data_IF_960911077655
#
_entry.id   IF_960911077655
#
_cell.length_a   1.000
_cell.length_b   1.000
_cell.length_c   1.000
_cell.angle_alpha   90.00
_cell.angle_beta   90.00
_cell.angle_gamma   90.00
#
_symmetry.space_group_name_H-M   'P 1'
#
loop_
_entity.id
_entity.type
_entity.pdbx_description
1 polymer ?
#
# COMPACT_ATOMS: atom_id res chain seq x y z
N UNK A 1 9.05 -15.11 -5.69
CA UNK A 1 7.69 -14.28 -6.34
C UNK A 1 8.14 -13.14 -6.29
N UNK A 2 7.48 -12.11 -7.61
CA UNK A 2 7.03 -11.17 -7.49
C UNK A 2 6.07 -10.24 -7.20
N UNK A 3 5.60 -9.60 -6.75
CA UNK A 3 4.99 -8.81 -5.77
C UNK A 3 4.43 -7.35 -6.84
N UNK A 4 2.72 -7.27 -7.85
CA UNK A 4 3.03 -6.06 -7.72
C UNK A 4 1.02 -5.01 -7.45
N UNK A 5 2.10 -3.92 -6.90
CA UNK A 5 0.59 -3.62 -6.58
C UNK A 5 -0.19 -2.20 -7.44
N UNK A 6 -1.43 -2.62 -7.58
CA UNK A 6 -1.96 -1.80 -8.62
C UNK A 6 -2.98 -0.62 -8.07
N UNK A 7 -2.52 0.15 -8.04
CA UNK A 7 -3.06 2.12 -7.65
C UNK A 7 -3.61 2.95 -8.22
N UNK A 8 -4.28 3.68 -8.60
CA UNK A 8 -4.50 4.27 -8.72
C UNK A 8 -6.54 5.37 -8.38
N UNK A 9 -6.89 6.63 -8.91
CA UNK A 9 -8.33 6.30 -8.80
C UNK A 9 -9.53 5.82 -9.17
N UNK A 10 -10.43 5.59 -8.09
CA UNK A 10 -11.97 4.99 -8.51
C UNK A 10 -12.11 5.28 -10.02
N UNK A 11 -12.38 3.76 -11.11
CA UNK A 11 -12.71 4.36 -12.11
C UNK A 11 -11.87 4.33 -13.38
N UNK A 12 -10.05 4.06 -12.74
CA UNK A 12 -9.31 4.54 -14.10
C UNK A 12 -9.49 3.17 -14.72
N UNK A 13 -9.75 2.29 -14.36
CA UNK A 13 -9.86 0.92 -14.98
C UNK A 13 -8.80 -0.33 -14.30
N UNK A 14 -8.20 -0.08 -13.19
CA UNK A 14 -7.24 -0.74 -12.44
C UNK A 14 -7.48 -2.36 -12.52
N UNK A 15 -8.45 -2.89 -11.95
CA UNK A 15 -8.85 -3.98 -12.15
C UNK A 15 -8.67 -4.66 -13.49
N UNK A 16 -9.12 -3.97 -14.43
CA UNK A 16 -9.03 -4.90 -15.89
C UNK A 16 -7.62 -4.73 -16.12
N UNK A 17 -6.96 -3.71 -15.87
CA UNK A 17 -5.09 -3.99 -15.99
C UNK A 17 -4.67 -4.61 -14.91
N UNK A 18 -4.68 -5.29 -14.00
CA UNK A 18 -4.51 -6.61 -12.87
C UNK A 18 -5.19 -7.26 -13.46
N UNK A 19 -6.06 -8.02 -14.60
CA UNK A 19 -6.95 -9.12 -14.95
C UNK A 19 -6.13 -9.35 -15.38
N UNK A 20 -5.69 -8.52 -16.84
CA UNK A 20 -4.75 -8.49 -18.01
C UNK A 20 -3.25 -8.60 -17.87
N UNK A 21 -2.83 -8.25 -16.72
CA UNK A 21 -1.17 -8.14 -16.19
C UNK A 21 -1.17 -10.15 -15.57
N UNK A 22 -2.58 -10.48 -15.15
CA UNK A 22 -2.44 -11.60 -14.60
C UNK A 22 -2.43 -12.48 -15.54
N UNK A 23 -3.29 -12.31 -16.64
CA UNK A 23 -3.29 -13.02 -17.92
C UNK A 23 -2.15 -13.56 -18.92
N UNK A 24 -1.12 -12.19 -18.68
CA UNK A 24 -0.20 -12.52 -19.55
C UNK A 24 0.94 -12.98 -18.70
N UNK A 25 1.03 -12.92 -17.44
CA UNK A 25 1.88 -13.66 -16.44
C UNK A 25 1.55 -15.12 -16.48
N UNK A 26 0.49 -15.79 -16.34
CA UNK A 26 -0.01 -17.27 -16.71
C UNK A 26 0.20 -17.60 -17.83
N UNK A 27 0.10 -16.95 -19.17
CA UNK A 27 0.79 -17.13 -20.22
C UNK A 27 2.37 -17.43 -20.83
N UNK A 28 2.69 -16.84 -19.95
CA UNK A 28 4.36 -17.09 -19.81
C UNK A 28 5.16 -17.89 -18.90
N UNK A 29 3.77 -18.90 -18.40
CA UNK A 29 4.35 -20.11 -17.63
C UNK A 29 3.93 -19.38 -16.09
N UNK A 30 3.99 -18.17 -15.53
CA UNK A 30 3.74 -17.93 -14.13
C UNK A 30 2.82 -18.02 -13.57
N UNK A 31 3.06 -19.05 -12.23
CA UNK A 31 1.94 -18.88 -11.16
C UNK A 31 1.46 -17.89 -10.83
N UNK A 32 0.35 -17.43 -11.12
CA UNK A 32 -0.32 -16.14 -11.10
C UNK A 32 -1.35 -16.12 -10.13
N UNK A 33 -1.65 -15.66 -8.92
CA UNK A 33 -2.35 -14.58 -8.10
C UNK A 33 -2.84 -13.36 -8.65
N UNK A 34 -3.99 -13.13 -8.90
CA UNK A 34 -4.52 -12.04 -9.21
C UNK A 34 -5.72 -11.50 -7.46
N UNK A 35 -5.26 -10.96 -6.70
CA UNK A 35 -6.04 -10.68 -5.32
C UNK A 35 -6.67 -9.66 -5.28
N UNK A 36 -8.24 -9.15 -5.39
CA UNK A 36 -8.32 -8.00 -5.11
C UNK A 36 -8.99 -7.45 -3.66
N UNK A 37 -8.48 -6.31 -3.47
CA UNK A 37 -9.18 -6.03 -2.26
C UNK A 37 -9.95 -4.93 -2.07
N UNK A 38 -10.81 -4.52 -3.31
CA UNK A 38 -12.15 -3.39 -3.65
C UNK A 38 -13.27 -4.58 -3.52
N UNK A 39 -13.70 -3.71 -2.35
CA UNK A 39 -15.00 -4.06 -1.91
C UNK A 39 -16.21 -4.49 -2.21
N UNK A 40 -16.35 -3.97 -3.88
CA UNK A 40 -17.18 -3.86 -5.09
C UNK A 40 -17.02 -4.93 -5.76
N UNK A 41 -16.60 -6.24 -5.22
CA UNK A 41 -16.73 -7.28 -6.42
C UNK A 41 -16.13 -7.15 -7.67
N UNK A 42 -14.90 -6.25 -8.25
CA UNK A 42 -14.85 -5.73 -8.74
C UNK A 42 -13.75 -6.76 -10.36
N UNK A 43 -13.66 -7.41 -9.27
CA UNK A 43 -12.61 -8.52 -10.34
C UNK A 43 -12.98 -9.76 -10.70
N UNK A 44 -14.11 -10.05 -10.15
CA UNK A 44 -15.03 -11.44 -10.64
C UNK A 44 -15.75 -10.58 -11.95
N UNK A 45 -16.27 -9.91 -11.39
CA UNK A 45 -16.99 -8.84 -12.73
C UNK A 45 -15.93 -9.11 -13.79
N UNK A 46 -14.67 -8.08 -13.70
CA UNK A 46 -13.85 -8.25 -14.98
C UNK A 46 -13.39 -9.52 -15.82
N UNK A 47 -13.60 -10.89 -14.78
CA UNK A 47 -13.11 -11.97 -15.24
C UNK A 47 -14.34 -12.69 -15.80
N UNK A 48 -15.74 -12.06 -15.46
CA UNK A 48 -16.84 -12.80 -16.10
C UNK A 48 -17.06 -14.27 -15.36
N UNK A 49 -16.78 -14.55 -13.91
CA UNK A 49 -16.66 -15.11 -13.17
C UNK A 49 -16.69 -14.76 -11.99
N UNK A 50 -17.70 -16.16 -10.87
CA UNK A 50 -17.44 -15.88 -9.62
C UNK A 50 -16.20 -15.96 -8.79
N UNK A 51 -15.86 -14.86 -7.73
CA UNK A 51 -15.05 -15.01 -7.13
C UNK A 51 -14.87 -15.40 -5.65
N UNK A 52 -14.15 -15.75 -4.73
CA UNK A 52 -14.63 -15.01 -3.53
C UNK A 52 -13.06 -15.29 -2.45
N UNK A 53 -13.43 -15.35 -1.14
CA UNK A 53 -12.27 -15.16 -0.49
C UNK A 53 -11.11 -16.19 -0.83
N UNK A 54 -11.26 -17.11 -1.39
CA UNK A 54 -10.29 -18.50 -1.51
C UNK A 54 -10.09 -18.29 -2.91
N UNK A 55 -8.36 -18.34 -3.01
CA UNK A 55 -8.33 -18.47 -5.03
C UNK A 55 -8.89 -19.43 -5.33
N UNK A 56 -9.32 -19.07 -6.48
CA UNK A 56 -10.30 -19.69 -7.76
C UNK A 56 -9.13 -20.00 -8.52
N UNK A 57 -9.24 -20.83 -9.21
CA UNK A 57 -8.79 -21.16 -11.03
C UNK A 57 -9.54 -20.21 -11.96
N UNK A 58 -8.75 -19.82 -12.14
CA UNK A 58 -9.77 -18.47 -13.47
C UNK A 58 -8.94 -19.24 -14.92
N UNK A 59 -7.91 -19.71 -15.19
CA UNK A 59 -7.04 -19.80 -16.75
C UNK A 59 -5.95 -20.98 -15.90
N UNK A 60 -5.31 -21.77 -16.82
CA UNK A 60 -4.11 -22.18 -16.39
C UNK A 60 -3.24 -21.40 -16.20
N UNK A 61 -2.30 -21.75 -15.00
CA UNK A 61 -1.72 -20.75 -14.13
C UNK A 61 -2.63 -19.67 -13.91
N UNK A 62 -3.33 -19.17 -14.22
CA UNK A 62 -3.92 -17.90 -13.58
C UNK A 62 -5.24 -18.48 -12.13
N UNK A 63 -4.84 -17.51 -11.24
CA UNK A 63 -6.12 -17.86 -10.31
C UNK A 63 -6.49 -16.34 -10.07
N UNK A 64 -7.75 -16.06 -9.24
CA UNK A 64 -8.50 -14.80 -8.95
C UNK A 64 -8.90 -15.16 -7.26
N UNK A 65 -9.27 -14.14 -6.85
CA UNK A 65 -9.46 -13.99 -5.25
C UNK A 65 -10.24 -12.58 -4.83
N UNK A 66 -10.96 -12.72 -3.63
CA UNK A 66 -11.58 -11.24 -3.62
C UNK A 66 -11.62 -10.99 -2.42
N UNK A 67 -10.83 -10.13 -1.94
CA UNK A 67 -10.89 -10.29 0.13
C UNK A 67 -12.23 -10.08 0.52
N UNK A 68 -12.58 -10.78 1.27
CA UNK A 68 -13.84 -10.72 2.42
C UNK A 68 -13.06 -10.07 3.70
N UNK A 69 -12.74 -8.39 3.62
CA UNK A 69 -12.45 -7.59 4.66
C UNK A 69 -13.00 -8.14 6.09
N UNK A 70 -14.04 -8.75 6.21
CA UNK A 70 -14.91 -8.97 7.29
C UNK A 70 -14.16 -10.00 7.94
N UNK A 71 -14.30 -11.37 6.90
CA UNK A 71 -13.30 -12.51 7.19
C UNK A 71 -12.21 -12.07 8.13
N UNK A 72 -11.36 -11.92 7.16
CA UNK A 72 -9.90 -11.34 8.02
C UNK A 72 -9.89 -10.59 8.92
N UNK A 73 -10.92 -9.47 9.55
CA UNK A 73 -10.79 -8.96 10.32
C UNK A 73 -11.41 -9.55 11.81
N UNK A 74 -12.04 -10.90 11.31
CA UNK A 74 -12.59 -11.83 12.41
C UNK A 74 -11.66 -12.66 12.84
N UNK A 75 -10.99 -13.15 11.81
CA UNK A 75 -9.56 -13.94 11.70
C UNK A 75 -8.32 -13.79 12.41
N UNK A 76 -7.77 -12.32 12.47
CA UNK A 76 -6.78 -11.72 12.70
C UNK A 76 -7.22 -10.87 14.17
N UNK A 77 -8.48 -10.46 14.39
CA UNK A 77 -8.64 -9.52 15.20
C UNK A 77 -9.85 -9.67 16.48
N UNK A 78 -10.77 -11.20 15.94
CA UNK A 78 -11.95 -11.15 16.46
C UNK A 78 -11.38 -11.47 17.84
N UNK A 79 -10.89 -11.84 18.52
CA UNK A 79 -10.64 -11.51 19.79
C UNK A 79 -10.80 -10.41 21.01
N UNK A 80 -10.12 -9.74 19.88
CA UNK A 80 -9.93 -7.94 20.47
C UNK A 80 -11.00 -7.43 20.43
N UNK A 81 -11.94 -7.55 18.97
CA UNK A 81 -13.09 -6.87 18.98
C UNK A 81 -14.00 -7.42 20.08
N UNK A 82 -14.29 -8.99 20.30
CA UNK A 82 -15.29 -9.37 21.27
C UNK A 82 -14.88 -8.85 22.89
N UNK A 83 -13.34 -8.96 22.63
CA UNK A 83 -13.11 -8.49 24.71
C UNK A 83 -13.54 -6.92 24.13
N UNK A 84 -13.30 -5.74 23.67
CA UNK A 84 -14.01 -4.49 23.36
C UNK A 84 -15.37 -4.28 23.47
N UNK A 85 -16.10 -4.99 22.56
CA UNK A 85 -17.79 -5.34 22.36
C UNK A 85 -17.97 -5.58 24.27
N UNK A 86 -17.41 -6.46 25.19
CA UNK A 86 -17.60 -6.99 26.51
C UNK A 86 -17.58 -5.74 27.30
N UNK A 87 -16.30 -4.89 27.09
CA UNK A 87 -16.11 -4.07 27.79
C UNK A 87 -17.26 -2.83 27.98
N UNK A 88 -17.12 -2.45 26.57
CA UNK A 88 -18.26 -1.22 26.38
C UNK A 88 -19.89 -1.65 26.42
N UNK A 89 -20.09 -3.07 26.81
CA UNK A 89 -21.29 -3.30 26.86
C UNK A 89 -21.76 -3.05 28.48
N UNK A 90 -20.27 -3.60 28.90
CA UNK A 90 -21.05 -3.53 30.56
C UNK A 90 -20.65 -1.82 30.95
N UNK A 91 -20.49 -1.07 30.00
CA UNK A 91 -20.58 0.47 30.24
C UNK A 91 -21.64 1.16 29.77
N UNK A 92 -22.74 0.35 29.52
CA UNK A 92 -24.30 0.34 29.06
C UNK A 92 -24.16 0.63 27.61
N UNK A 93 -23.42 0.80 26.78
CA UNK A 93 -23.58 0.86 24.88
C UNK A 93 -24.55 -0.45 24.51
N UNK A 94 -25.44 -0.44 23.86
CA UNK A 94 -26.03 -1.81 23.48
C UNK A 94 -24.89 -1.93 22.51
N UNK A 95 -25.57 -3.37 22.14
CA UNK A 95 -24.79 -4.54 21.44
C UNK A 95 -23.86 -4.27 19.97
N UNK A 96 -25.25 -3.83 19.30
CA UNK A 96 -24.43 -3.18 17.84
C UNK A 96 -23.58 -2.00 17.86
N UNK A 97 -24.17 -0.97 18.42
CA UNK A 97 -23.30 0.48 18.79
C UNK A 97 -21.53 -0.07 19.18
N UNK A 98 -21.58 -0.95 20.24
CA UNK A 98 -20.39 -1.51 21.07
C UNK A 98 -19.38 -2.77 19.56
N UNK A 99 -20.58 -3.36 19.05
CA UNK A 99 -20.10 -3.87 17.92
C UNK A 99 -18.92 -3.20 16.95
N UNK A 100 -19.59 -1.90 16.39
CA UNK A 100 -19.32 -0.68 15.00
C UNK A 100 -18.15 -0.35 15.63
N UNK A 101 -18.16 0.30 17.13
CA UNK A 101 -16.91 0.81 17.80
C UNK A 101 -15.55 0.33 18.25
N UNK A 102 -16.19 -1.22 17.85
CA UNK A 102 -14.81 -2.09 18.39
C UNK A 102 -13.55 -2.78 17.06
N UNK A 103 -14.45 -2.19 15.83
CA UNK A 103 -13.64 -1.90 14.37
C UNK A 103 -13.54 -0.79 14.58
N UNK A 104 -11.75 -0.73 14.56
CA UNK A 104 -11.00 0.67 13.97
C UNK A 104 -10.73 1.40 12.94
N UNK A 105 -11.05 2.33 12.34
CA UNK A 105 -11.34 2.64 11.07
C UNK A 105 -9.86 2.49 10.01
N UNK A 106 -10.16 1.89 8.96
CA UNK A 106 -8.33 1.60 8.02
C UNK A 106 -8.44 0.16 8.55
N UNK A 107 -8.68 -0.33 9.36
CA UNK A 107 -8.31 -1.83 9.72
C UNK A 107 -8.44 -2.92 8.11
N UNK A 108 -10.18 -2.57 7.45
CA UNK A 108 -10.16 -3.41 6.32
C UNK A 108 -8.88 -3.04 5.09
N UNK A 109 -8.11 -2.06 5.24
CA UNK A 109 -7.03 -1.53 4.46
C UNK A 109 -6.06 -2.13 4.59
N UNK A 110 -6.03 -2.88 6.13
CA UNK A 110 -4.40 -3.65 6.54
C UNK A 110 -4.49 -5.33 6.41
N UNK A 111 -5.36 -5.47 6.58
CA UNK A 111 -6.13 -6.71 7.03
C UNK A 111 -5.89 -7.52 5.02
N UNK A 112 -6.18 -6.68 4.08
CA UNK A 112 -5.68 -6.84 2.53
C UNK A 112 -4.14 -7.05 2.95
N UNK A 113 -3.45 -6.35 2.80
CA UNK A 113 -1.53 -6.19 2.99
C UNK A 113 -1.51 -7.62 3.97
N UNK A 114 -2.07 -8.14 5.18
CA UNK A 114 -1.81 -9.20 5.53
C UNK A 114 -1.79 -10.48 4.91
N UNK A 115 -3.12 -10.42 4.42
CA UNK A 115 -3.35 -11.87 3.32
C UNK A 115 -2.57 -11.76 2.37
N UNK A 116 -2.64 -10.82 1.87
CA UNK A 116 -1.28 -10.37 0.75
C UNK A 116 0.22 -10.99 1.21
N UNK A 117 0.71 -10.86 2.26
CA UNK A 117 1.74 -11.21 2.76
C UNK A 117 1.89 -12.85 3.84
N UNK A 118 0.55 -13.20 3.71
CA UNK A 118 0.66 -14.85 3.68
C UNK A 118 0.86 -15.33 2.16
N UNK A 119 -0.03 -14.98 1.22
CA UNK A 119 0.51 -15.29 -0.07
C UNK A 119 2.01 -15.55 -0.28
N UNK A 120 2.19 -14.74 0.58
CA UNK A 120 3.84 -14.15 0.10
C UNK A 120 4.52 -15.09 0.89
N UNK A 121 4.62 -15.91 1.60
CA UNK A 121 4.89 -16.24 3.05
C UNK A 121 4.90 -18.08 1.86
N UNK A 122 3.60 -18.26 1.87
CA UNK A 122 2.81 -20.04 0.81
C UNK A 122 3.97 -19.65 0.23
N UNK A 123 4.84 -19.22 -0.57
CA UNK A 123 5.23 -19.14 -2.14
C UNK A 123 4.79 -19.90 -3.01
N UNK A 124 3.28 -20.19 -3.13
CA UNK A 124 2.48 -20.57 -4.34
C UNK A 124 2.34 -20.51 -5.41
N UNK A 125 2.55 -19.34 -5.25
CA UNK A 125 2.61 -18.15 -6.75
C UNK A 125 3.91 -17.81 -7.20
N UNK A 126 4.39 -17.51 -8.07
CA UNK A 126 5.64 -16.96 -8.67
C UNK A 126 5.28 -15.39 -9.33
N UNK A 127 4.03 -14.74 -8.84
CA UNK A 127 3.70 -13.64 -9.15
C UNK A 127 2.53 -13.60 -8.37
N UNK A 128 2.38 -12.07 -7.52
CA UNK A 128 0.90 -11.77 -7.24
C UNK A 128 0.96 -10.38 -7.69
N UNK A 129 -0.89 -10.15 -8.02
CA UNK A 129 -1.11 -9.32 -8.52
C UNK A 129 -1.99 -8.29 -7.44
N UNK A 130 -2.00 -7.11 -6.55
CA UNK A 130 -2.82 -6.65 -5.94
C UNK A 130 -3.80 -5.79 -6.71
N UNK A 131 -5.00 -5.80 -6.93
CA UNK A 131 -5.71 -4.75 -7.20
C UNK A 131 -6.49 -4.18 -6.06
N UNK A 132 -6.58 -3.09 -5.88
CA UNK A 132 -6.52 -1.82 -5.00
C UNK A 132 -5.29 -2.02 -4.05
N UNK A 133 -4.68 -1.28 -4.68
CA UNK A 133 -2.83 -1.21 -3.97
C UNK A 133 -3.45 -0.57 -2.25
N UNK A 134 -2.92 -0.14 -1.39
CA UNK A 134 -3.17 0.24 0.47
C UNK A 134 -3.23 1.71 -0.28
N UNK A 135 -4.12 2.29 0.57
CA UNK A 135 -4.33 4.12 0.34
C UNK A 135 -2.98 4.85 1.13
N UNK A 136 -3.08 6.00 1.41
CA UNK A 136 -1.93 6.64 1.80
C UNK A 136 -2.25 6.62 3.22
N UNK A 137 -3.52 5.60 3.76
CA UNK A 137 -3.80 5.51 5.01
C UNK A 137 -3.14 3.82 5.96
N UNK A 138 -3.36 2.80 4.72
CA UNK A 138 -2.57 1.78 5.22
C UNK A 138 -1.11 2.08 4.77
N UNK A 139 -0.34 2.43 4.30
CA UNK A 139 0.80 2.67 4.27
C UNK A 139 1.72 3.62 5.30
N UNK A 140 0.91 4.74 5.76
CA UNK A 140 1.05 5.34 7.60
C UNK A 140 1.13 4.07 8.79
N UNK A 141 0.56 3.10 8.45
CA UNK A 141 0.83 2.23 9.75
C UNK A 141 2.22 1.28 9.19
N UNK A 142 2.96 1.13 8.03
CA UNK A 142 4.37 1.00 7.94
C UNK A 142 5.12 1.54 9.05
N UNK A 143 4.80 2.71 8.68
CA UNK A 143 6.03 3.45 10.37
C UNK A 143 5.71 3.10 11.32
N UNK A 144 5.00 2.15 12.09
CA UNK A 144 4.73 1.71 13.30
C UNK A 144 6.17 0.61 13.58
N UNK A 145 6.49 0.09 12.80
CA UNK A 145 7.53 -0.92 12.90
C UNK A 145 9.05 0.08 13.61
N UNK A 146 9.13 1.26 12.88
CA UNK A 146 9.68 1.78 12.72
C UNK A 146 10.34 2.73 14.44
N UNK A 147 8.86 3.26 14.78
CA UNK A 147 8.79 3.91 16.24
C UNK A 147 8.94 2.97 17.42
N UNK A 148 7.90 1.87 17.02
CA UNK A 148 7.36 1.03 18.27
C UNK A 148 8.27 -0.24 18.36
N UNK A 149 8.94 -0.94 17.70
CA UNK A 149 9.85 -2.02 18.08
C UNK A 149 10.76 -2.22 19.16
N UNK A 150 11.33 -1.24 19.24
CA UNK A 150 12.10 -1.52 20.95
C UNK A 150 10.95 -1.67 21.87
N UNK A 151 9.89 -0.63 22.23
CA UNK A 151 9.10 -1.10 23.47
C UNK A 151 8.28 -2.34 23.07
N UNK A 152 7.40 -2.52 22.34
CA UNK A 152 6.79 -3.36 21.78
C UNK A 152 7.85 -4.98 22.27
N UNK A 153 9.03 -5.09 21.97
CA UNK A 153 9.77 -6.23 22.75
C UNK A 153 10.23 -6.42 23.75
N UNK A 154 10.75 -5.34 24.72
CA UNK A 154 11.12 -4.84 25.65
C UNK A 154 10.53 -4.47 26.64
N UNK A 155 8.78 -4.19 26.97
CA UNK A 155 8.34 -3.90 28.12
C UNK A 155 7.17 -4.87 27.65
N UNK A 156 6.24 -5.10 26.36
CA UNK A 156 4.88 -4.97 26.13
C UNK A 156 5.11 -7.13 26.35
N UNK A 157 5.67 -7.81 26.05
CA UNK A 157 6.39 -9.49 26.35
C UNK A 157 5.91 -9.57 27.72
N UNK A 158 6.82 -8.82 28.36
CA UNK A 158 7.05 -9.11 30.05
C UNK A 158 6.09 -8.79 30.81
N UNK A 159 5.34 -7.63 30.38
CA UNK A 159 3.98 -7.13 30.99
C UNK A 159 3.04 -8.18 30.29
N UNK A 160 2.86 -9.02 29.21
CA UNK A 160 2.16 -9.51 28.82
C UNK A 160 1.98 -10.91 29.69
N UNK A 161 2.91 -11.84 29.51
CA UNK A 161 2.73 -12.80 30.46
C UNK A 161 3.28 -12.86 31.55
N UNK A 162 3.19 -11.48 32.50
CA UNK A 162 2.74 -11.26 33.57
C UNK A 162 1.36 -11.41 34.39
N UNK A 163 0.61 -10.57 33.03
CA UNK A 163 -0.69 -10.27 33.17
C UNK A 163 -1.51 -11.28 33.56
N UNK A 164 -1.08 -12.61 32.34
CA UNK A 164 -1.78 -13.61 31.54
C UNK A 164 -1.86 -14.54 33.18
N UNK A 165 -0.40 -14.69 33.58
CA UNK A 165 0.22 -15.40 34.87
C UNK A 165 -1.01 -15.23 35.86
N UNK A 166 -0.64 -13.89 36.02
CA UNK A 166 -1.92 -13.19 37.18
C UNK A 166 -3.38 -13.46 37.26
N UNK A 167 -3.90 -13.32 35.94
CA UNK A 167 -5.53 -13.62 35.67
C UNK A 167 -6.02 -14.47 36.75
N UNK A 168 -5.94 -15.90 36.99
CA UNK A 168 -6.45 -16.63 37.74
C UNK A 168 -6.67 -16.40 39.34
N UNK A 169 -5.84 -15.35 39.77
CA UNK A 169 -5.90 -14.74 40.94
C UNK A 169 -6.59 -13.26 41.09
N UNK A 170 -6.60 -12.52 40.28
CA UNK A 170 -7.74 -11.12 39.81
C UNK A 170 -9.07 -11.66 39.62
N UNK A 171 -8.80 -12.25 38.31
CA UNK A 171 -9.87 -12.37 37.68
C UNK A 171 -11.42 -12.43 38.64
N UNK A 172 -11.00 -13.57 39.94
CA UNK A 172 -12.38 -14.17 40.56
C UNK A 172 -13.07 -12.57 41.66
N UNK A 173 -11.67 -11.59 41.65
CA UNK A 173 -12.29 -10.22 42.28
C UNK A 173 -12.96 -8.81 40.87
N UNK A 174 -12.00 -9.11 40.16
CA UNK A 174 -12.15 -8.38 39.41
C UNK A 174 -13.46 -8.61 38.59
N UNK A 175 -14.13 -9.62 38.28
CA UNK A 175 -15.16 -9.53 37.24
C UNK A 175 -16.66 -9.35 37.75
N UNK A 176 -16.87 -9.82 39.06
CA UNK A 176 -18.60 -9.15 40.06
C UNK A 176 -17.95 -7.38 39.86
N UNK A 177 -17.10 -7.01 39.90
CA UNK A 177 -17.08 -5.65 40.16
C UNK A 177 -17.04 -4.92 38.82
N UNK A 178 -16.31 -4.87 38.14
CA UNK A 178 -16.29 -4.39 36.39
C UNK A 178 -17.17 -5.03 35.82
N UNK A 179 -17.73 -6.44 36.12
CA UNK A 179 -19.39 -6.95 35.00
C UNK A 179 -18.68 -7.44 33.49
N UNK A 180 -17.10 -7.32 33.34
CA UNK A 180 -16.54 -8.04 32.18
C UNK A 180 -15.34 -8.64 32.52
N UNK A 181 -14.83 -9.72 32.00
CA UNK A 181 -13.46 -10.67 32.03
C UNK A 181 -12.61 -9.79 31.75
N UNK A 182 -11.33 -10.07 32.50
CA UNK A 182 -9.79 -9.88 32.13
C UNK A 182 -9.60 -10.62 30.79
N UNK A 183 -8.88 -9.86 29.92
CA UNK A 183 -8.17 -10.17 28.86
C UNK A 183 -7.80 -10.97 28.81
N UNK A 184 -7.91 -12.50 27.96
CA UNK A 184 -7.48 -13.29 27.91
C UNK A 184 -6.28 -13.39 27.08
N UNK A 185 -5.15 -14.77 27.00
CA UNK A 185 -3.61 -14.73 26.48
C UNK A 185 -4.20 -14.70 25.15
N UNK A 186 -5.04 -15.06 24.14
CA UNK A 186 -5.72 -14.84 22.81
C UNK A 186 -5.25 -13.19 22.56
N UNK A 187 -6.26 -12.59 23.75
CA UNK A 187 -6.49 -11.12 23.39
C UNK A 187 -4.94 -10.57 23.49
N UNK A 188 -4.13 -10.50 24.53
CA UNK A 188 -2.98 -10.50 25.01
C UNK A 188 -2.21 -10.52 24.10
N UNK A 189 -1.95 -11.44 23.22
CA UNK A 189 -1.00 -11.65 22.19
C UNK A 189 -1.59 -10.89 20.95
N UNK A 190 -2.44 -10.70 20.92
CA UNK A 190 -2.96 -10.35 19.07
C UNK A 190 -2.10 -8.75 18.99
N UNK A 191 -2.09 -7.55 19.58
CA UNK A 191 -1.73 -6.73 19.24
C UNK A 191 -0.46 -6.51 19.12
N UNK A 192 0.60 -7.58 19.68
CA UNK A 192 2.26 -7.93 19.61
C UNK A 192 1.79 -8.81 18.11
N UNK A 193 1.47 -9.91 17.70
CA UNK A 193 1.19 -10.26 16.52
C UNK A 193 1.29 -9.66 15.53
N UNK A 194 0.18 -8.40 15.87
CA UNK A 194 -0.14 -7.77 14.60
C UNK A 194 1.28 -6.33 14.16
N UNK A 195 1.90 -6.19 15.13
CA UNK A 195 3.16 -5.50 14.91
C UNK A 195 3.73 -6.48 14.57
N UNK A 196 3.82 -7.71 14.57
CA UNK A 196 5.27 -8.31 13.91
C UNK A 196 4.85 -8.28 12.39
N UNK A 197 2.95 -9.29 12.15
CA UNK A 197 3.15 -8.80 10.78
C UNK A 197 3.06 -7.64 9.79
N UNK A 198 2.89 -6.19 10.63
CA UNK A 198 3.47 -4.97 9.75
C UNK A 198 4.45 -4.68 9.82
N UNK A 199 5.82 -5.34 11.14
CA UNK A 199 7.03 -5.46 10.71
C UNK A 199 7.35 -6.29 9.21
N UNK A 200 6.83 -7.48 9.12
CA UNK A 200 7.16 -8.41 8.26
C UNK A 200 6.82 -7.48 6.94
N UNK A 201 5.33 -7.50 6.93
CA UNK A 201 5.02 -6.35 5.59
C UNK A 201 6.03 -5.28 4.95
N UNK A 202 6.25 -4.64 5.91
CA UNK A 202 6.84 -3.27 5.60
C UNK A 202 8.23 -3.73 4.84
N UNK A 203 9.13 -4.95 5.39
CA UNK A 203 10.37 -5.32 4.97
C UNK A 203 9.96 -6.19 3.30
N UNK A 204 8.72 -6.38 2.86
CA UNK A 204 8.29 -6.86 1.71
C UNK A 204 8.00 -5.66 0.77
N UNK A 205 7.20 -4.97 1.23
CA UNK A 205 7.06 -3.71 0.53
C UNK A 205 7.78 -2.64 -0.19
N UNK A 206 9.16 -2.87 0.75
CA UNK A 206 10.04 -1.97 1.03
C UNK A 206 11.19 -2.55 -0.24
N UNK A 207 11.14 -4.03 -0.27
CA UNK A 207 12.06 -4.91 -1.24
C UNK A 207 11.68 -4.21 -2.54
N UNK A 208 12.01 -3.27 -3.26
CA UNK A 208 12.25 -2.91 -4.63
C UNK A 208 13.07 -3.64 -5.55
N UNK A 209 13.49 -4.70 -4.98
CA UNK A 209 13.47 -5.65 -6.37
C UNK A 209 12.72 -6.67 -6.58
N UNK A 210 11.24 -6.63 -5.70
CA UNK A 210 10.54 -7.79 -6.03
C UNK A 210 8.87 -7.09 -5.90
N UNK A 211 8.85 -6.23 -5.01
CA UNK A 211 8.10 -5.21 -5.15
C UNK A 211 7.91 -3.68 -5.32
N UNK A 212 7.04 -3.26 -6.54
CA UNK A 212 6.71 -2.05 -6.75
C UNK A 212 4.96 -2.05 -7.03
N UNK A 213 4.64 -0.94 -7.14
CA UNK A 213 3.51 -0.28 -7.63
C UNK A 213 3.20 0.40 -9.23
N UNK A 214 2.11 0.04 -9.47
CA UNK A 214 1.81 0.58 -11.33
C UNK A 214 0.86 1.45 -10.78
N UNK A 215 1.27 2.74 -11.54
CA UNK A 215 0.26 4.14 -11.30
C UNK A 215 -0.89 3.81 -12.32
N UNK A 216 -2.13 3.71 -12.41
CA UNK A 216 -3.17 3.78 -13.45
C UNK A 216 -3.44 4.99 -13.30
N UNK A 217 -3.97 5.62 -14.26
CA UNK A 217 -4.28 7.24 -14.61
C UNK A 217 -5.16 7.20 -15.49
N UNK A 218 -5.91 8.73 -15.80
CA UNK A 218 -6.68 9.17 -17.10
C UNK A 218 -6.12 10.34 -17.48
N UNK A 219 -5.89 10.63 -18.65
CA UNK A 219 -5.64 11.57 -19.32
C UNK A 219 -6.39 12.74 -19.12
N UNK A 220 -6.44 13.27 -17.52
CA UNK A 220 -7.58 14.32 -16.98
C UNK A 220 -6.91 14.72 -16.01
N UNK A 221 -6.65 16.22 -15.55
CA UNK A 221 -5.81 17.08 -14.73
C UNK A 221 -5.43 16.62 -13.07
N UNK A 222 -7.41 16.27 -12.96
CA UNK A 222 -8.24 16.07 -11.63
C UNK A 222 -7.07 14.53 -11.55
N UNK A 223 -7.62 13.41 -11.59
CA UNK A 223 -6.80 12.19 -11.96
C UNK A 223 -5.17 12.38 -12.10
N UNK A 224 -4.66 13.12 -13.29
CA UNK A 224 -2.87 13.00 -13.15
C UNK A 224 -2.69 13.61 -11.36
N UNK A 225 -3.17 14.56 -11.40
CA UNK A 225 -3.16 15.24 -9.93
C UNK A 225 -2.91 14.09 -8.51
N UNK A 226 -3.66 13.26 -8.40
CA UNK A 226 -3.99 12.32 -7.82
C UNK A 226 -3.01 10.98 -7.79
N UNK A 227 -2.72 10.69 -8.98
CA UNK A 227 -1.79 10.13 -9.29
C UNK A 227 -0.40 10.73 -8.77
N UNK A 228 -0.16 11.85 -9.01
CA UNK A 228 1.15 12.36 -8.59
C UNK A 228 1.67 12.29 -6.87
N UNK A 229 0.51 12.28 -6.85
CA UNK A 229 0.26 12.52 -4.70
C UNK A 229 0.58 11.18 -4.71
N UNK A 230 0.00 10.53 -5.24
CA UNK A 230 0.07 8.82 -4.43
C UNK A 230 1.64 8.42 -4.87
N UNK A 231 2.32 8.73 -5.90
CA UNK A 231 3.67 8.45 -6.41
C UNK A 231 4.74 8.85 -5.10
N UNK A 232 4.11 10.29 -5.06
CA UNK A 232 5.07 10.76 -4.20
C UNK A 232 5.11 10.10 -2.64
N UNK A 233 3.78 9.98 -2.19
CA UNK A 233 3.86 9.13 -0.92
C UNK A 233 4.15 7.95 -0.61
N UNK A 234 3.95 7.37 -1.71
CA UNK A 234 5.17 5.62 -2.25
C UNK A 234 6.40 6.24 -1.80
N UNK A 235 6.86 6.99 -3.00
CA UNK A 235 8.67 7.36 -2.48
C UNK A 235 8.56 7.54 -0.65
N UNK A 236 7.85 8.77 -0.46
CA UNK A 236 7.94 8.95 1.28
C UNK A 236 8.10 7.54 1.69
N UNK A 237 7.75 6.48 1.37
CA UNK A 237 7.75 4.99 2.23
C UNK A 237 8.20 4.03 1.64
N UNK A 238 9.11 4.82 1.15
CA UNK A 238 9.94 3.84 0.11
C UNK A 238 9.52 2.38 -0.24
N UNK A 239 8.37 2.95 -1.20
CA UNK A 239 8.38 1.99 -1.85
C UNK A 239 7.94 2.47 -3.66
N UNK A 240 8.79 1.56 -4.19
CA UNK A 240 9.16 2.29 -5.69
C UNK A 240 8.20 2.10 -6.39
N UNK A 241 7.71 3.09 -7.51
CA UNK A 241 6.69 3.02 -8.60
C UNK A 241 7.46 2.64 -9.71
N UNK A 242 7.05 1.14 -10.36
CA UNK A 242 8.06 1.20 -11.64
C UNK A 242 6.89 1.13 -13.04
N UNK A 243 6.08 1.46 -12.91
CA UNK A 243 5.14 1.52 -14.47
C UNK A 243 4.02 2.75 -14.12
N UNK A 244 3.66 3.28 -15.14
CA UNK A 244 3.00 4.25 -15.12
C UNK A 244 1.60 3.96 -16.26
N UNK A 245 0.52 3.57 -16.44
CA UNK A 245 -0.42 3.15 -17.26
C UNK A 245 -1.55 4.53 -17.20
N UNK A 246 -1.41 4.98 -18.49
CA UNK A 246 -2.91 6.29 -18.60
C UNK A 246 -3.50 5.37 -19.96
N UNK A 247 -4.11 4.97 -19.42
CA UNK A 247 -5.75 4.40 -19.84
C UNK A 247 -6.70 5.36 -20.25
N UNK A 248 -7.55 4.77 -21.07
CA UNK A 248 -8.97 5.88 -21.41
C UNK A 248 -8.51 6.81 -22.93
N UNK A 249 -7.59 6.60 -23.66
CA UNK A 249 -7.18 7.32 -24.49
C UNK A 249 -8.00 7.28 -25.72
N UNK A 250 -8.58 8.24 -26.25
CA UNK A 250 -9.14 8.24 -27.05
C UNK A 250 -8.43 7.85 -28.62
N UNK A 251 -8.98 6.80 -29.28
CA UNK A 251 -8.56 6.16 -30.37
C UNK A 251 -8.39 7.63 -31.70
N UNK A 252 -7.15 7.16 -32.06
CA UNK A 252 -7.04 8.77 -33.72
C UNK A 252 -7.81 8.45 -34.14
N UNK A 253 -8.45 7.18 -34.57
CA UNK A 253 -9.22 7.00 -35.86
C UNK A 253 -11.08 7.70 -35.37
N UNK A 254 -11.25 8.15 -33.83
CA UNK A 254 -12.71 8.59 -33.50
C UNK A 254 -12.35 9.88 -34.34
N UNK A 255 -13.39 10.25 -35.28
CA UNK A 255 -12.91 11.45 -35.96
C UNK A 255 -14.13 12.61 -36.06
N UNK A 256 -15.50 11.89 -34.42
CA UNK A 256 -16.43 12.76 -34.37
C UNK A 256 -16.21 13.85 -33.70
N UNK A 257 -16.93 15.41 -34.30
CA UNK A 257 -16.82 16.68 -33.74
C UNK A 257 -16.76 16.87 -32.71
N UNK A 258 -17.95 16.09 -31.84
CA UNK A 258 -17.71 15.96 -29.96
C UNK A 258 -16.55 15.57 -29.86
N UNK A 259 -16.24 14.88 -30.16
CA UNK A 259 -14.64 14.50 -29.56
C UNK A 259 -13.35 15.20 -29.61
N UNK A 260 -13.52 16.26 -30.93
CA UNK A 260 -12.51 16.94 -31.38
C UNK A 260 -11.83 17.52 -30.02
N UNK A 261 -12.63 18.60 -29.13
CA UNK A 261 -12.45 18.94 -28.22
C UNK A 261 -11.48 18.34 -26.95
N UNK A 262 -12.36 16.94 -26.55
CA UNK A 262 -11.92 16.16 -25.70
C UNK A 262 -10.27 15.89 -26.18
N UNK A 263 -10.05 15.26 -27.34
CA UNK A 263 -8.76 14.62 -28.10
C UNK A 263 -7.63 16.11 -27.55
N UNK A 264 -8.22 17.04 -28.41
CA UNK A 264 -7.24 18.22 -28.11
C UNK A 264 -6.46 18.55 -26.64
N UNK A 265 -7.75 18.81 -25.64
CA UNK A 265 -7.39 18.66 -23.92
C UNK A 265 -6.44 17.20 -23.91
N UNK A 266 -7.26 15.88 -24.05
CA UNK A 266 -6.34 15.09 -23.87
C UNK A 266 -4.88 14.67 -24.31
N UNK A 267 -4.51 15.15 -25.72
CA UNK A 267 -3.06 15.38 -25.83
C UNK A 267 -2.23 16.28 -25.10
N UNK A 268 -2.77 16.84 -24.36
CA UNK A 268 -2.36 18.27 -23.69
C UNK A 268 -1.48 17.14 -22.40
N UNK A 269 -2.85 16.54 -21.64
CA UNK A 269 -2.80 15.83 -20.82
C UNK A 269 -2.09 14.06 -21.05
N UNK A 270 -1.93 13.93 -22.20
CA UNK A 270 -0.94 12.68 -22.52
C UNK A 270 0.32 13.37 -22.31
N UNK A 271 1.17 14.34 -22.69
CA UNK A 271 2.61 15.46 -22.68
C UNK A 271 2.19 15.22 -20.84
N UNK A 272 1.64 15.84 -20.54
CA UNK A 272 1.53 15.69 -19.08
C UNK A 272 1.72 14.86 -18.19
N UNK A 273 1.15 13.79 -18.40
CA UNK A 273 1.94 12.44 -18.09
C UNK A 273 3.08 11.87 -17.97
N UNK A 274 3.36 12.29 -19.22
CA UNK A 274 4.89 11.52 -19.73
C UNK A 274 5.83 12.63 -19.49
N UNK A 275 5.82 13.66 -19.16
CA UNK A 275 6.30 14.73 -18.30
C UNK A 275 6.28 14.66 -16.79
N UNK A 276 5.50 14.74 -16.14
CA UNK A 276 5.41 14.68 -14.96
C UNK A 276 6.05 13.46 -13.98
N UNK A 277 5.86 11.93 -15.07
CA UNK A 277 5.87 10.93 -14.45
C UNK A 277 7.97 10.62 -14.89
N UNK A 278 7.85 11.58 -15.61
CA UNK A 278 9.75 10.96 -16.02
C UNK A 278 10.60 10.85 -14.78
N UNK A 279 11.56 9.61 -14.54
CA UNK A 279 11.97 9.04 -15.90
C UNK A 279 11.19 7.32 -15.84
N UNK A 280 10.11 7.12 -15.28
CA UNK A 280 9.17 6.20 -15.24
C UNK A 280 8.43 5.79 -16.73
N UNK A 281 8.99 4.40 -17.09
CA UNK A 281 8.12 4.04 -18.37
C UNK A 281 6.24 4.43 -18.18
N UNK A 282 5.87 5.08 -19.50
CA UNK A 282 4.25 5.19 -19.07
C UNK A 282 4.02 4.25 -20.53
N UNK A 283 2.80 2.71 -20.15
CA UNK A 283 2.12 2.60 -21.66
C UNK A 283 0.16 3.07 -21.11
N UNK A 284 0.28 3.27 -22.98
CA UNK A 284 -0.90 4.23 -23.05
C UNK A 284 -2.11 3.45 -23.31
N UNK A 285 -2.85 3.36 -23.03
CA UNK A 285 -4.09 2.09 -23.38
C UNK A 285 -5.47 3.16 -23.84
N UNK A 286 -5.85 2.66 -25.15
CA UNK A 286 -6.82 3.18 -25.72
C UNK A 286 -8.46 3.39 -24.96
N UNK A 287 -9.26 4.22 -25.42
CA UNK A 287 -10.23 3.72 -24.97
C UNK A 287 -11.38 2.76 -25.95
N UNK A 288 -11.68 1.99 -25.06
CA UNK A 288 -12.13 0.69 -26.01
C UNK A 288 -13.89 1.37 -26.22
N UNK A 289 -14.78 0.55 -26.80
CA UNK A 289 -15.95 0.73 -26.97
C UNK A 289 -16.62 -0.15 -26.57
N UNK A 290 -16.26 -1.35 -25.86
CA UNK A 290 -16.84 -1.98 -24.97
C UNK A 290 -16.20 -2.20 -23.40
N UNK A 291 -17.05 -2.79 -22.75
CA UNK A 291 -15.99 -2.87 -21.25
C UNK A 291 -15.14 -3.77 -21.24
N UNK A 292 -14.43 -3.64 -20.40
CA UNK A 292 -13.27 -4.66 -20.50
C UNK A 292 -13.46 -5.41 -19.14
N UNK A 293 -14.57 -5.79 -19.73
CA UNK A 293 -15.24 -7.78 -18.71
C UNK A 293 -15.24 -8.74 -19.24
N UNK A 294 -14.99 -9.74 -19.20
CA UNK A 294 -14.62 -11.32 -19.49
C UNK A 294 -13.24 -11.39 -20.28
N UNK A 295 -12.50 -12.82 -20.53
CA UNK A 295 -11.56 -12.85 -20.50
C UNK A 295 -10.83 -12.58 -22.25
N UNK A 296 -12.17 -12.21 -23.30
CA UNK A 296 -12.17 -11.79 -24.95
C UNK A 296 -11.35 -10.42 -24.52
N UNK A 297 -12.41 -9.57 -23.31
CA UNK A 297 -11.83 -7.93 -23.50
C UNK A 297 -10.38 -8.46 -23.20
N UNK A 298 -10.21 -9.10 -21.74
CA UNK A 298 -8.82 -8.73 -21.25
C UNK A 298 -7.73 -9.21 -21.72
N UNK A 299 -7.94 -10.50 -22.85
CA UNK A 299 -7.29 -10.57 -24.19
C UNK A 299 -6.44 -9.79 -24.95
N UNK A 300 -7.66 -9.00 -25.48
CA UNK A 300 -7.55 -7.38 -25.86
C UNK A 300 -6.73 -6.38 -25.23
N UNK A 301 -6.72 -6.23 -24.03
CA UNK A 301 -6.18 -5.61 -23.42
C UNK A 301 -4.64 -5.65 -22.66
N UNK A 302 -4.88 -7.28 -22.57
CA UNK A 302 -3.39 -7.66 -22.41
C UNK A 302 -2.52 -7.49 -23.83
N UNK A 303 -2.77 -7.55 -25.01
CA UNK A 303 -2.01 -7.87 -26.20
C UNK A 303 -1.58 -6.16 -26.24
N UNK A 304 -2.38 -5.18 -25.71
CA UNK A 304 -1.95 -3.63 -25.85
C UNK A 304 -1.15 -3.22 -24.97
N UNK A 305 -1.02 -3.64 -23.95
CA UNK A 305 -0.80 -3.31 -22.57
C UNK A 305 1.08 -3.91 -23.04
N UNK A 306 1.20 -5.20 -23.19
CA UNK A 306 2.19 -6.32 -23.24
C UNK A 306 2.79 -6.31 -24.41
N UNK A 307 1.68 -7.15 -25.23
CA UNK A 307 2.83 -7.78 -26.50
C UNK A 307 3.33 -8.87 -26.06
N UNK A 308 4.82 -9.04 -26.96
CA UNK A 308 5.53 -10.03 -26.12
C UNK A 308 6.21 -9.81 -24.85
N UNK A 309 5.89 -8.83 -24.39
CA UNK A 309 6.69 -8.63 -23.04
C UNK A 309 6.20 -9.28 -21.82
N UNK A 310 7.19 -9.29 -20.98
CA UNK A 310 7.17 -9.68 -19.16
C UNK A 310 7.01 -8.47 -18.67
N UNK A 311 5.39 -8.58 -17.82
CA UNK A 311 5.07 -8.22 -17.20
C UNK A 311 5.12 -8.07 -15.55
N UNK A 312 5.95 -9.32 -15.86
CA UNK A 312 6.74 -9.72 -13.66
C UNK A 312 8.32 -8.96 -13.82
N UNK A 313 8.22 -8.58 -15.08
CA UNK A 313 9.57 -7.67 -14.49
C UNK A 313 10.01 -6.24 -13.46
N UNK A 314 10.42 -5.91 -13.57
CA UNK A 314 10.80 -4.61 -12.36
C UNK A 314 10.80 -3.39 -14.03
N UNK A 315 10.24 -2.48 -14.50
CA UNK A 315 10.14 -1.91 -14.95
C UNK A 315 11.43 -0.61 -15.27
N UNK A 316 11.30 -0.06 -14.06
CA UNK A 316 12.13 0.65 -13.88
C UNK A 316 12.57 0.92 -12.00
N UNK A 317 13.74 1.07 -11.85
CA UNK A 317 14.44 0.86 -10.44
C UNK A 317 14.57 2.53 -9.90
N UNK A 318 13.67 2.55 -8.76
CA UNK A 318 13.72 3.70 -8.40
C UNK A 318 14.19 3.70 -7.48
N UNK A 319 15.54 4.66 -6.49
CA UNK A 319 15.92 5.19 -5.13
C UNK A 319 15.27 5.65 -4.44
N UNK A 320 14.28 5.87 -4.05
CA UNK A 320 13.52 6.66 -2.98
C UNK A 320 13.83 7.24 -1.96
N UNK A 321 14.98 6.51 -1.54
CA UNK A 321 15.55 6.77 -0.14
C UNK A 321 17.28 6.37 -0.41
N UNK A 322 18.36 7.54 -0.17
CA UNK A 322 19.72 7.34 -0.07
C UNK A 322 20.24 8.21 1.32
N UNK A 323 21.25 7.35 1.42
CA UNK A 323 22.07 8.45 2.41
C UNK A 323 23.50 8.42 1.10
N UNK A 324 23.59 9.62 1.20
CA UNK A 324 25.34 10.12 0.27
C UNK A 324 25.81 11.12 1.54
N UNK A 325 27.55 10.09 1.15
CA UNK A 325 28.67 10.83 2.25
C UNK A 325 29.02 11.51 1.15
N UNK A 326 29.85 12.94 1.06
CA UNK A 326 30.53 13.30 0.06
C UNK A 326 31.40 14.87 1.39
N UNK A 327 32.28 14.47 0.93
CA UNK A 327 33.71 15.53 1.55
C UNK A 327 33.87 15.91 3.06
N UNK A 328 33.27 14.32 3.91
CA UNK A 328 32.99 15.07 5.30
C UNK A 328 31.68 15.07 5.53
N UNK A 329 31.05 15.31 4.90
CA UNK A 329 29.29 15.98 5.27
C UNK A 329 28.33 14.61 4.75
N UNK A 330 27.47 14.39 5.04
CA UNK A 330 26.25 13.23 5.18
C UNK A 330 25.35 14.01 4.88
N UNK A 331 24.53 13.36 3.50
CA UNK A 331 23.17 13.54 3.29
C UNK A 331 22.31 12.92 3.03
N UNK A 332 21.17 13.04 3.66
CA UNK A 332 19.88 11.82 3.40
C UNK A 332 19.62 12.64 1.93
N UNK A 333 18.68 12.13 0.95
CA UNK A 333 18.27 12.26 -0.27
C UNK A 333 16.50 11.23 -0.62
N UNK A 334 15.41 12.16 -0.42
CA UNK A 334 14.48 10.89 -0.21
C UNK A 334 13.77 12.06 -1.92
N UNK A 335 13.47 10.78 -2.76
CA UNK A 335 12.67 11.30 -3.87
C UNK A 335 11.38 11.96 -3.58
N UNK A 336 10.80 12.83 -3.84
CA UNK A 336 9.49 13.30 -3.48
C UNK A 336 8.91 13.94 -4.66
N UNK A 337 8.65 13.75 -5.93
CA UNK A 337 8.23 14.16 -7.10
C UNK A 337 7.09 14.93 -7.18
N UNK A 338 7.37 15.93 -7.32
CA UNK A 338 6.08 16.85 -7.92
C UNK A 338 5.32 17.50 -6.37
N UNK A 339 6.40 17.19 -5.60
CA UNK A 339 5.96 17.98 -3.60
C UNK A 339 7.03 19.47 -3.69
N UNK A 340 6.04 20.48 -3.75
CA UNK A 340 7.26 21.96 -3.19
C UNK A 340 7.69 21.81 -1.52
N UNK A 341 8.41 22.39 -2.01
CA UNK A 341 9.46 22.38 -0.65
C UNK A 341 8.51 23.22 0.43
N UNK A 342 7.77 24.46 0.32
CA UNK A 342 7.15 24.86 1.26
C UNK A 342 6.30 23.84 2.08
N UNK A 343 5.66 23.03 1.45
CA UNK A 343 4.62 21.78 1.99
C UNK A 343 5.45 21.01 2.94
N UNK A 344 6.53 21.05 2.77
CA UNK A 344 7.55 20.03 3.29
C UNK A 344 7.95 20.67 5.11
N UNK A 345 7.76 19.66 6.21
CA UNK A 345 8.12 20.06 7.42
C UNK A 345 9.08 18.94 7.93
N UNK A 346 10.31 19.59 8.66
CA UNK A 346 11.11 18.59 9.24
C UNK A 346 11.54 18.68 10.74
N UNK A 347 11.40 17.92 11.41
CA UNK A 347 12.08 17.60 12.78
C UNK A 347 12.45 16.63 13.23
N UNK A 348 13.83 16.70 13.94
CA UNK A 348 14.56 15.54 14.11
C UNK A 348 14.41 15.31 15.65
N UNK A 349 14.36 13.98 16.46
CA UNK A 349 13.93 14.08 17.81
C UNK A 349 14.52 12.58 18.24
N UNK A 350 15.97 12.75 18.89
CA UNK A 350 16.89 11.72 18.94
C UNK A 350 17.41 11.18 17.73
N UNK A 351 17.54 9.95 17.34
CA UNK A 351 17.46 8.87 16.21
C UNK A 351 16.22 9.31 15.30
N UNK A 352 15.42 9.78 15.19
CA UNK A 352 14.04 9.92 14.13
C UNK A 352 14.61 11.09 13.34
N UNK A 353 13.88 10.91 12.27
CA UNK A 353 13.52 12.39 11.48
C UNK A 353 12.50 12.16 11.40
N UNK A 354 11.32 13.41 11.87
CA UNK A 354 10.47 13.24 11.05
C UNK A 354 9.84 14.04 9.70
N UNK A 355 9.19 14.20 8.92
CA UNK A 355 9.23 14.27 7.60
C UNK A 355 7.12 14.53 7.19
N UNK A 356 7.10 15.33 7.38
CA UNK A 356 5.45 15.91 6.95
C UNK A 356 5.22 16.67 5.91
N UNK A 357 4.14 16.29 5.12
CA UNK A 357 4.16 16.43 3.97
C UNK A 357 2.61 16.59 3.83
N UNK A 358 1.95 17.75 4.08
CA UNK A 358 0.39 18.11 4.63
C UNK A 358 -0.39 17.19 5.97
N UNK A 359 -1.33 16.44 5.15
CA UNK A 359 -1.73 15.61 6.16
C UNK A 359 -0.78 13.71 6.65
N UNK A 360 0.49 13.89 6.27
CA UNK A 360 1.09 12.79 5.89
C UNK A 360 2.12 12.55 6.67
N UNK A 361 2.68 12.14 7.47
CA UNK A 361 3.76 12.19 8.45
C UNK A 361 4.75 10.87 8.41
N UNK A 362 5.70 10.53 8.12
CA UNK A 362 6.94 9.32 8.36
C UNK A 362 7.31 10.12 8.97
N UNK A 363 8.07 8.92 10.13
CA UNK A 363 9.10 9.03 11.67
C UNK A 363 10.15 8.00 11.07
N UNK A 364 11.09 8.79 10.15
CA UNK A 364 12.35 7.64 9.68
C UNK A 364 13.22 7.49 10.68
N UNK A 365 13.57 6.02 11.25
CA UNK A 365 14.95 5.97 12.11
C UNK A 365 15.91 6.18 11.26
N UNK A 366 17.01 6.68 11.63
CA UNK A 366 17.89 7.41 10.69
C UNK A 366 19.48 6.35 10.97
N UNK A 367 20.04 5.71 10.29
CA UNK A 367 21.26 5.46 10.12
C UNK A 367 22.41 6.31 11.48
N UNK A 368 22.77 4.70 12.22
CA UNK A 368 23.61 5.63 13.27
C UNK A 368 24.40 6.53 12.99
N UNK A 369 25.00 6.46 11.45
CA UNK A 369 26.01 7.56 10.90
C UNK A 369 25.50 8.88 11.12
N UNK A 370 23.94 9.13 10.75
CA UNK A 370 23.31 10.53 10.71
C UNK A 370 22.16 10.81 12.13
N UNK A 371 21.96 9.56 12.66
CA UNK A 371 21.67 9.73 13.96
C UNK A 371 22.07 10.50 15.48
N UNK A 372 23.53 10.67 15.28
CA UNK A 372 24.16 11.41 15.97
C UNK A 372 24.35 13.26 15.43
N UNK A 373 23.99 13.20 14.12
CA UNK A 373 23.88 14.91 14.08
C UNK A 373 22.89 15.45 13.82
N UNK A 374 22.87 16.61 13.45
CA UNK A 374 21.67 17.36 13.29
C UNK A 374 21.85 18.20 11.98
N UNK A 375 20.24 17.85 11.89
CA UNK A 375 20.17 18.60 10.41
C UNK A 375 20.67 20.20 10.19
N UNK A 376 21.26 20.11 9.11
CA UNK A 376 21.96 21.91 9.49
C UNK A 376 21.06 22.04 7.48
N UNK A 377 20.54 21.91 7.17
CA UNK A 377 19.83 22.72 5.77
C UNK A 377 19.16 21.63 4.89
N UNK A 378 18.12 21.86 4.31
CA UNK A 378 17.15 20.97 3.19
C UNK A 378 17.22 21.79 2.33
N UNK A 379 17.50 21.21 1.19
CA UNK A 379 16.82 21.96 -0.19
C UNK A 379 16.21 20.99 -0.93
N UNK A 380 15.13 21.46 -2.03
CA UNK A 380 14.49 20.54 -3.18
C UNK A 380 15.97 20.71 -4.15
N UNK A 381 15.65 19.40 -4.63
CA UNK A 381 16.76 19.36 -6.07
C UNK A 381 16.58 18.70 -7.12
N UNK A 382 15.58 19.57 -8.32
CA UNK A 382 14.44 19.10 -9.06
C UNK A 382 13.58 17.89 -8.09
N UNK A 383 13.25 16.67 -7.88
CA UNK A 383 12.33 16.06 -7.38
C UNK A 383 12.80 15.37 -5.83
N UNK A 384 14.73 15.83 -5.79
CA UNK A 384 14.68 15.34 -4.82
C UNK A 384 15.11 16.34 -3.46
N UNK A 385 14.26 15.87 -2.57
CA UNK A 385 14.76 16.55 -1.12
C UNK A 385 16.37 15.70 -0.39
N UNK A 386 16.85 16.83 -0.62
CA UNK A 386 18.47 16.60 0.08
C UNK A 386 18.42 17.24 1.40
N UNK A 387 18.65 16.56 2.78
CA UNK A 387 18.78 16.87 4.03
C UNK A 387 20.22 17.00 4.34
N UNK A 388 21.00 17.74 4.42
CA UNK A 388 22.19 17.99 5.10
C UNK A 388 22.83 17.54 6.69
N UNK A 389 23.03 17.03 7.27
CA UNK A 389 23.61 17.03 8.43
C UNK A 389 24.81 16.95 8.88
N UNK A 390 24.80 18.20 9.69
CA UNK A 390 26.66 18.51 10.22
C UNK A 390 26.25 18.31 12.41
N UNK A 391 27.65 18.13 12.46
CA UNK A 391 27.90 18.14 14.18
C UNK A 391 27.11 19.58 14.36
N UNK A 392 26.84 19.04 16.01
CA UNK A 392 26.41 20.16 16.40
C UNK A 392 27.78 21.24 17.01
N UNK A 393 28.44 20.93 17.15
CA UNK A 393 29.66 21.75 17.42
C UNK A 393 30.11 22.99 16.19
N UNK A 394 29.26 23.04 14.83
CA UNK A 394 29.70 23.55 13.99
C UNK A 394 28.63 24.44 13.06
N UNK A 395 27.30 24.38 13.78
CA UNK A 395 26.07 25.05 13.60
C UNK A 395 25.65 26.23 14.41
#
# INVERSE_FOLDING_TARGET
MRLILMTGKGGVGKTSVAAATGLRCAELGYRTLVLSTDPAHSLADSFDLELGHEPRLVRQNLWGAELDALLELEGNWGAVKRYITQVLQARGLDGVQAEELAILPGMDEIFGLVRMKRHYDEGEYDVLIIDSAPTGTALRLLSLPEVSGWYMRRFYKPLQKMSVALRPLVEPLFKPIAGFSLPDKEVMDAPYEFYEQIEALEKVLTDNTKTSVRLVTNPEKMVIKESLRAHAYLSLYNVSTDLVVANRIIPEQVTDPFFQKWKENQQQYRQEIHENFRPLPVKEVPLYSEEMCGLAALERLKETLYQEEDPAQVYYKETTLKVVQEQNQYSLELYLPGIPKDKIQLSKTGDELNITIGNHRRNLVLPQALAALQPSGAKMDEDYLKIRFADIAKV
#
